data_IF_029913263129
#
_entry.id   IF_029913263129
#
_cell.length_a   1.000
_cell.length_b   1.000
_cell.length_c   1.000
_cell.angle_alpha   90.00
_cell.angle_beta   90.00
_cell.angle_gamma   90.00
#
_symmetry.space_group_name_H-M   'P 1'
#
loop_
_entity.id
_entity.type
_entity.pdbx_description
1 polymer ?
#
# COMPACT_ATOMS: atom_id res chain seq x y z
N UNK A 1 11.16 37.93 15.41
CA UNK A 1 11.38 36.66 14.75
C UNK A 1 10.24 35.74 15.22
N UNK A 2 9.31 35.62 14.24
CA UNK A 2 8.06 34.88 14.62
C UNK A 2 7.96 33.90 13.21
N UNK A 3 8.28 32.64 13.73
CA UNK A 3 8.58 30.79 13.57
C UNK A 3 7.16 30.73 12.98
N UNK A 4 6.75 31.32 11.98
CA UNK A 4 5.73 30.86 11.40
C UNK A 4 5.70 29.52 10.54
N UNK A 5 4.81 28.41 10.92
CA UNK A 5 4.52 26.79 10.98
C UNK A 5 4.26 27.12 9.61
N UNK A 6 5.55 26.70 8.13
CA UNK A 6 5.02 26.01 7.03
C UNK A 6 4.25 24.50 6.81
N UNK A 7 3.00 25.11 6.82
CA UNK A 7 1.99 24.40 6.50
C UNK A 7 2.31 23.80 5.15
N UNK A 8 3.22 22.78 4.42
CA UNK A 8 3.18 22.14 3.50
C UNK A 8 2.35 22.20 2.62
N UNK A 9 1.35 22.71 2.12
CA UNK A 9 0.21 22.54 1.42
C UNK A 9 0.79 21.90 0.20
N UNK A 10 0.90 20.28 0.52
CA UNK A 10 1.63 19.29 -0.59
C UNK A 10 -0.10 19.21 -1.18
N UNK A 11 -0.07 19.61 -2.57
CA UNK A 11 -1.34 19.75 -3.53
C UNK A 11 -1.71 19.00 -3.25
N UNK A 12 -2.64 17.87 -2.75
CA UNK A 12 -4.07 16.82 -3.48
C UNK A 12 -4.41 16.94 -5.05
N UNK A 13 -3.70 16.75 -6.11
CA UNK A 13 -4.04 16.54 -7.27
C UNK A 13 -5.62 16.14 -7.22
N UNK A 14 -6.58 17.22 -7.73
CA UNK A 14 -8.13 17.05 -8.34
C UNK A 14 -8.73 15.80 -8.73
N UNK A 15 -9.54 15.54 -7.88
CA UNK A 15 -10.24 14.11 -8.25
C UNK A 15 -10.55 13.44 -9.67
N UNK A 16 -10.07 12.53 -9.97
CA UNK A 16 -10.80 11.47 -10.36
C UNK A 16 -9.97 10.11 -10.37
N UNK A 17 -9.95 9.74 -8.92
CA UNK A 17 -9.76 7.94 -8.68
C UNK A 17 -11.43 7.38 -9.10
N UNK A 18 -11.24 7.29 -10.45
CA UNK A 18 -13.12 6.84 -11.15
C UNK A 18 -12.48 5.34 -11.69
N UNK A 19 -11.02 4.83 -12.14
CA UNK A 19 -10.47 3.37 -12.29
C UNK A 19 -10.32 2.96 -11.61
N UNK A 20 -10.22 1.61 -11.29
CA UNK A 20 -9.50 0.75 -9.94
C UNK A 20 -8.52 0.27 -11.04
N UNK A 21 -7.14 1.43 -11.16
CA UNK A 21 -6.12 1.03 -12.26
C UNK A 21 -4.72 0.11 -10.80
N UNK A 22 -4.95 -1.20 -11.62
CA UNK A 22 -4.27 -2.42 -10.91
C UNK A 22 -2.66 -1.92 -11.25
N UNK A 23 -1.90 -1.83 -11.00
CA UNK A 23 -0.14 -0.95 -11.51
C UNK A 23 -0.09 -2.40 -11.37
N UNK A 24 1.03 -2.54 -12.03
CA UNK A 24 2.00 -3.69 -12.44
C UNK A 24 3.78 -3.37 -11.61
N UNK A 25 4.46 -4.45 -11.47
CA UNK A 25 5.57 -3.53 -10.49
C UNK A 25 6.48 -5.19 -10.22
N UNK A 26 7.43 -4.65 -10.97
CA UNK A 26 8.78 -5.38 -10.66
C UNK A 26 9.28 -5.84 -9.44
N UNK A 27 9.51 -6.78 -8.36
CA UNK A 27 10.21 -6.74 -7.11
C UNK A 27 11.92 -6.38 -7.50
N UNK A 28 12.57 -6.67 -8.31
CA UNK A 28 13.40 -6.86 -8.81
C UNK A 28 13.85 -5.24 -9.13
N UNK A 29 13.46 -4.65 -9.73
CA UNK A 29 12.96 -3.09 -9.99
C UNK A 29 12.64 -1.91 -9.17
N UNK A 30 11.52 -2.08 -9.02
CA UNK A 30 10.91 -1.30 -8.63
C UNK A 30 10.26 -1.88 -6.43
N UNK A 31 10.89 -2.91 -6.21
CA UNK A 31 10.71 -3.31 -4.75
C UNK A 31 10.85 -2.22 -4.06
N UNK A 32 11.76 -1.18 -3.92
CA UNK A 32 12.24 0.03 -3.31
C UNK A 32 10.95 1.55 -3.32
N UNK A 33 10.38 1.13 -4.43
CA UNK A 33 9.69 2.21 -4.55
C UNK A 33 7.99 2.27 -3.91
N UNK A 34 8.24 3.51 -3.07
CA UNK A 34 7.67 3.80 -2.12
C UNK A 34 5.79 4.16 -2.70
N UNK A 35 5.03 3.44 -2.12
CA UNK A 35 3.76 3.29 -2.77
C UNK A 35 2.46 4.73 -1.58
N UNK A 36 2.65 5.00 -0.17
CA UNK A 36 2.60 5.50 0.48
C UNK A 36 3.52 6.05 1.50
N UNK A 37 3.33 6.90 2.60
CA UNK A 37 3.99 6.32 3.94
C UNK A 37 4.74 5.51 4.77
N UNK A 38 3.53 4.50 4.56
CA UNK A 38 4.09 3.25 5.32
C UNK A 38 4.11 2.01 4.82
N UNK A 39 3.57 2.17 3.12
CA UNK A 39 4.01 0.74 2.43
C UNK A 39 4.98 1.20 1.11
N UNK A 40 5.40 0.21 0.94
CA UNK A 40 6.37 -0.22 -0.36
C UNK A 40 6.06 -1.18 -1.04
N UNK A 41 6.09 -1.25 -2.27
CA UNK A 41 6.18 -2.74 -3.23
C UNK A 41 6.75 -3.64 -2.76
N UNK A 42 7.77 -4.19 -2.67
CA UNK A 42 7.95 -5.12 -1.79
C UNK A 42 7.25 -6.04 -0.85
N UNK A 43 6.49 -5.00 -0.28
CA UNK A 43 5.49 -5.70 0.93
C UNK A 43 4.57 -6.53 0.44
N UNK A 44 4.54 -6.32 -0.65
CA UNK A 44 3.22 -6.97 -1.40
C UNK A 44 3.33 -7.96 -2.51
N UNK A 45 4.72 -8.12 -2.43
CA UNK A 45 5.40 -9.00 -3.23
C UNK A 45 5.48 -10.85 -2.74
N UNK A 46 4.86 -11.82 -3.39
CA UNK A 46 4.70 -13.00 -2.87
C UNK A 46 6.21 -13.39 -3.03
N UNK A 47 6.70 -14.00 -2.16
CA UNK A 47 8.32 -14.83 -2.21
C UNK A 47 7.89 -15.71 -3.06
N UNK A 48 9.59 -15.28 -4.21
CA UNK A 48 9.95 -15.67 -4.76
C UNK A 48 9.43 -15.64 -6.11
N UNK A 49 8.39 -14.33 -6.24
CA UNK A 49 7.75 -13.91 -7.46
C UNK A 49 8.59 -12.30 -7.80
N UNK A 50 8.84 -12.20 -9.14
CA UNK A 50 9.38 -10.61 -9.26
C UNK A 50 8.40 -9.97 -10.05
N UNK A 51 6.86 -10.48 -10.62
CA UNK A 51 5.78 -9.56 -11.05
C UNK A 51 4.77 -9.19 -9.44
N UNK A 52 4.43 -8.09 -9.86
CA UNK A 52 3.74 -7.50 -8.32
C UNK A 52 2.29 -7.00 -9.39
N UNK A 53 1.36 -7.68 -8.75
CA UNK A 53 0.22 -6.53 -9.14
C UNK A 53 -0.56 -5.80 -8.15
N UNK A 54 -0.66 -4.33 -8.09
CA UNK A 54 -1.55 -3.55 -6.78
C UNK A 54 -2.23 -2.88 -7.58
N UNK A 55 -3.73 -2.57 -6.90
CA UNK A 55 -4.39 -1.61 -6.86
C UNK A 55 -4.12 -0.34 -6.32
N UNK A 56 -4.14 0.96 -6.42
CA UNK A 56 -3.85 2.41 -6.35
C UNK A 56 -4.50 2.01 -4.70
N UNK A 57 -6.15 1.52 -5.11
CA UNK A 57 -7.34 1.96 -4.05
C UNK A 57 -6.85 1.41 -3.21
N UNK A 58 -6.13 0.01 -2.86
CA UNK A 58 -5.76 -1.09 -1.95
C UNK A 58 -4.68 -0.34 -0.96
N UNK A 59 -3.49 0.70 -1.51
CA UNK A 59 -3.03 1.21 -0.68
C UNK A 59 -3.85 2.50 -0.08
N UNK A 60 -4.66 3.07 -0.16
CA UNK A 60 -5.55 4.30 0.30
C UNK A 60 -6.01 3.65 1.25
N UNK A 61 -7.05 2.80 1.39
CA UNK A 61 -7.79 1.45 2.02
C UNK A 61 -6.69 1.10 3.01
N UNK A 62 -5.59 0.88 3.16
CA UNK A 62 -4.88 0.50 4.14
C UNK A 62 -4.14 1.71 4.51
N UNK A 63 -3.52 2.86 4.56
CA UNK A 63 -3.50 3.98 4.76
C UNK A 63 -4.62 4.29 5.69
N UNK A 64 -5.87 4.57 5.20
CA UNK A 64 -7.26 4.78 6.04
C UNK A 64 -7.43 3.89 6.99
N UNK A 65 -7.52 2.34 7.00
CA UNK A 65 -7.28 1.55 8.11
C UNK A 65 -6.22 1.73 9.20
N UNK A 66 -5.06 1.96 8.74
CA UNK A 66 -3.95 2.51 9.68
C UNK A 66 -4.15 3.58 10.40
N UNK A 67 -4.72 4.55 9.75
CA UNK A 67 -5.47 5.76 10.58
C UNK A 67 -6.81 5.24 11.97
N UNK A 68 -7.42 4.68 11.33
CA UNK A 68 -8.54 4.14 11.96
C UNK A 68 -8.43 3.60 13.42
N UNK A 69 -7.94 2.43 12.65
CA UNK A 69 -7.33 1.43 14.10
C UNK A 69 -5.85 2.08 14.79
N UNK A 70 -5.48 3.12 14.57
CA UNK A 70 -4.37 3.85 15.07
C UNK A 70 -2.96 2.43 15.45
N UNK A 71 -2.85 1.76 14.74
CA UNK A 71 -2.08 0.95 14.61
C UNK A 71 -0.62 1.88 14.56
N UNK A 72 0.02 0.93 14.92
CA UNK A 72 1.54 1.37 15.26
C UNK A 72 2.67 1.03 14.25
N UNK A 73 2.14 -0.27 13.27
CA UNK A 73 2.60 -0.96 12.62
C UNK A 73 1.81 -1.91 11.93
N UNK A 74 1.93 -2.01 10.12
CA UNK A 74 0.88 -2.69 9.66
C UNK A 74 1.76 -3.74 8.63
N UNK A 75 2.23 -4.62 9.48
CA UNK A 75 3.02 -5.67 8.22
C UNK A 75 1.57 -6.78 7.53
N UNK A 76 2.10 -6.42 5.67
CA UNK A 76 1.37 -7.28 4.79
C UNK A 76 1.90 -8.67 5.05
N UNK A 77 1.30 -9.40 5.19
CA UNK A 77 2.00 -11.28 5.56
C UNK A 77 1.86 -11.79 4.10
N UNK A 78 0.87 -10.99 3.23
CA UNK A 78 0.65 -11.91 2.26
C UNK A 78 -0.26 -10.91 1.09
N UNK A 79 0.06 -10.84 -0.42
CA UNK A 79 -0.02 -9.47 -1.01
C UNK A 79 -0.60 -10.17 -2.68
N UNK A 80 -0.09 -9.82 -3.66
CA UNK A 80 0.26 -10.46 -5.03
C UNK A 80 0.10 -11.71 -5.02
N UNK A 81 -0.36 -12.51 -5.61
CA UNK A 81 -0.47 -13.69 -5.54
C UNK A 81 -0.62 -14.64 -7.10
N UNK A 82 0.19 -15.50 -7.89
CA UNK A 82 -0.09 -15.86 -9.07
C UNK A 82 -1.02 -16.86 -8.95
N UNK A 83 -1.45 -17.82 -7.84
CA UNK A 83 -2.11 -18.80 -8.26
C UNK A 83 -3.63 -18.68 -8.45
N UNK A 84 -4.15 -19.06 -9.08
CA UNK A 84 -5.39 -19.23 -9.63
C UNK A 84 -6.63 -19.01 -8.81
N UNK A 85 -6.08 -19.69 -7.66
CA UNK A 85 -7.30 -20.14 -6.37
C UNK A 85 -7.41 -18.89 -5.22
N UNK A 86 -6.50 -18.15 -5.71
CA UNK A 86 -5.87 -16.50 -5.16
C UNK A 86 -6.75 -16.01 -4.65
N UNK A 87 -8.34 -15.95 -5.70
CA UNK A 87 -8.98 -14.99 -5.88
C UNK A 87 -8.77 -13.21 -6.16
N UNK A 88 -9.13 -11.95 -5.14
CA UNK A 88 -8.69 -11.13 -5.59
C UNK A 88 -7.25 -10.57 -5.27
N UNK A 89 -6.37 -11.56 -4.50
CA UNK A 89 -5.28 -11.33 -4.70
C UNK A 89 -4.06 -11.96 -5.61
N UNK A 90 -4.83 -12.71 -6.94
CA UNK A 90 -4.17 -12.77 -8.33
C UNK A 90 -5.06 -11.29 -9.58
N UNK A 91 -5.79 -10.79 -8.89
CA UNK A 91 -5.93 -9.52 -9.17
C UNK A 91 -5.41 -7.87 -8.72
N UNK A 92 -4.66 -8.46 -7.49
CA UNK A 92 -3.63 -7.54 -6.87
C UNK A 92 -4.68 -6.31 -5.97
N UNK A 93 -5.91 -6.64 -6.00
CA UNK A 93 -6.93 -5.99 -5.09
C UNK A 93 -6.63 -6.35 -3.76
N UNK A 94 -6.20 -7.36 -3.38
CA UNK A 94 -6.13 -7.79 -2.02
C UNK A 94 -4.67 -8.01 -0.92
N UNK A 95 -5.00 -7.91 0.04
CA UNK A 95 -3.49 -8.06 1.09
C UNK A 95 -3.88 -8.56 1.76
N UNK A 96 -3.24 -9.86 2.55
CA UNK A 96 -3.17 -9.97 4.07
C UNK A 96 -1.86 -8.90 5.18
N UNK A 97 -2.81 -8.65 5.93
CA UNK A 97 -2.37 -7.78 6.67
C UNK A 97 -2.53 -7.83 7.82
N UNK A 98 -1.39 -7.49 8.80
CA UNK A 98 -1.34 -8.12 10.28
C UNK A 98 -1.06 -6.33 11.07
N UNK A 99 -2.31 -5.93 12.00
CA UNK A 99 -1.70 -4.45 12.11
C UNK A 99 -1.62 -4.89 13.84
N UNK A 100 -0.46 -4.17 13.94
CA UNK A 100 0.14 -4.08 15.48
C UNK A 100 0.08 -2.78 16.30
N UNK A 101 -0.36 -3.39 17.19
CA UNK A 101 -0.53 -2.11 18.48
C UNK A 101 0.34 -2.25 19.81
N UNK A 102 1.13 -1.05 19.70
CA UNK A 102 1.62 -1.12 21.41
C UNK A 102 0.91 -1.38 22.67
N UNK A 103 0.24 -2.39 22.90
CA UNK A 103 -0.40 -2.29 24.35
C UNK A 103 0.18 -1.87 25.08
N UNK A 104 -0.28 -0.71 25.45
CA UNK A 104 0.95 0.48 26.96
C UNK A 104 0.30 -0.23 28.21
#
# INVERSE_FOLDING_TARGET
MEETPHFLHTSLADGNKGDNMVNTYSLKRDGATQLSPHFKVREFAEPGNDNILIDDTLIDQLEALYARLDCTKIIITSGYRTDAKASRHAEGRAADINCWHMEN
#
